data_IF_827488815137
#
_entry.id   IF_827488815137
#
_cell.length_a   1.000
_cell.length_b   1.000
_cell.length_c   1.000
_cell.angle_alpha   90.00
_cell.angle_beta   90.00
_cell.angle_gamma   90.00
#
_symmetry.space_group_name_H-M   'P 1'
#
loop_
_entity.id
_entity.type
_entity.pdbx_description
1 polymer ?
#
# COMPACT_ATOMS: atom_id res chain seq x y z
N UNK A 1 1.07 -61.76 -8.85
CA UNK A 1 1.03 -61.04 -9.77
C UNK A 1 0.16 -60.04 -9.73
N UNK A 2 0.34 -59.03 -10.02
CA UNK A 2 0.70 -58.23 -10.80
C UNK A 2 1.52 -57.04 -10.68
N UNK A 3 2.33 -56.64 -11.33
CA UNK A 3 3.76 -55.54 -11.66
C UNK A 3 3.25 -54.59 -12.32
N UNK A 4 3.02 -53.02 -11.36
CA UNK A 4 2.39 -51.71 -12.06
C UNK A 4 4.05 -51.70 -13.10
N UNK A 5 3.82 -50.75 -14.30
CA UNK A 5 4.57 -50.43 -15.53
C UNK A 5 5.00 -49.00 -14.86
N UNK A 6 6.35 -48.45 -15.21
CA UNK A 6 7.16 -47.35 -14.60
C UNK A 6 6.26 -46.11 -15.71
N UNK A 7 6.04 -45.36 -15.65
CA UNK A 7 5.78 -44.09 -16.28
C UNK A 7 6.80 -43.50 -16.99
N UNK A 8 6.72 -43.44 -18.58
CA UNK A 8 8.09 -42.83 -19.03
C UNK A 8 7.58 -40.99 -19.25
N UNK A 9 8.79 -40.52 -18.81
CA UNK A 9 8.28 -38.66 -18.98
C UNK A 9 8.63 -38.21 -20.51
N UNK A 10 7.68 -36.97 -20.63
CA UNK A 10 7.29 -36.44 -21.90
C UNK A 10 8.53 -35.83 -22.56
N UNK A 11 8.95 -35.38 -23.61
CA UNK A 11 10.00 -34.28 -23.82
C UNK A 11 9.39 -32.84 -23.63
N UNK A 12 10.33 -31.73 -23.20
CA UNK A 12 10.12 -30.62 -23.60
C UNK A 12 10.37 -29.89 -25.21
N UNK A 13 9.08 -29.16 -25.62
CA UNK A 13 9.95 -28.81 -27.12
C UNK A 13 10.26 -27.09 -26.81
N UNK A 14 10.85 -26.80 -27.82
CA UNK A 14 11.67 -25.28 -27.72
C UNK A 14 11.01 -24.75 -29.11
N UNK A 15 11.00 -23.39 -29.28
CA UNK A 15 9.80 -23.00 -30.65
C UNK A 15 10.83 -22.37 -31.77
N UNK A 16 10.53 -23.33 -33.28
CA UNK A 16 10.47 -23.02 -34.17
C UNK A 16 10.08 -21.69 -35.13
N UNK A 17 10.23 -20.83 -35.20
CA UNK A 17 10.49 -19.72 -36.28
C UNK A 17 10.12 -20.40 -37.93
N UNK A 18 9.17 -19.54 -38.54
CA UNK A 18 8.94 -20.07 -39.90
C UNK A 18 9.84 -19.30 -41.07
N UNK A 19 9.65 -20.21 -42.06
CA UNK A 19 11.14 -19.49 -43.13
C UNK A 19 10.30 -18.56 -43.88
N UNK A 20 11.59 -17.80 -44.72
CA UNK A 20 11.43 -16.80 -45.94
C UNK A 20 11.50 -18.07 -47.18
N UNK A 21 9.91 -17.67 -47.81
CA UNK A 21 10.37 -18.04 -49.42
C UNK A 21 10.70 -16.45 -49.69
N UNK A 22 11.66 -16.75 -50.94
CA UNK A 22 11.87 -15.52 -52.34
C UNK A 22 11.27 -16.27 -53.66
N UNK A 23 11.03 -15.06 -54.11
CA UNK A 23 10.51 -14.86 -55.55
C UNK A 23 11.11 -13.99 -56.13
N UNK A 24 11.83 -14.02 -57.36
CA UNK A 24 12.94 -12.77 -57.96
C UNK A 24 11.62 -12.40 -58.79
N UNK A 25 11.65 -10.78 -58.82
CA UNK A 25 11.76 -9.89 -60.12
C UNK A 25 11.31 -10.28 -61.21
N UNK A 26 10.49 -8.73 -61.74
CA UNK A 26 10.33 -8.77 -63.03
C UNK A 26 10.10 -6.64 -62.82
N UNK A 27 11.01 -6.44 -63.47
CA UNK A 27 11.78 -4.82 -63.49
C UNK A 27 10.58 -3.74 -64.82
N UNK A 28 9.55 -2.67 -63.79
CA UNK A 28 9.34 -1.77 -65.04
C UNK A 28 9.15 -0.11 -64.09
N UNK A 29 10.01 0.79 -64.30
CA UNK A 29 9.87 1.90 -63.91
C UNK A 29 8.74 2.55 -64.23
N UNK A 30 8.18 3.32 -63.56
CA UNK A 30 7.58 4.72 -63.87
C UNK A 30 7.66 5.48 -62.08
N UNK A 31 8.36 6.42 -62.31
CA UNK A 31 8.09 7.65 -61.24
C UNK A 31 6.49 8.21 -60.95
N UNK A 32 6.44 8.22 -59.93
CA UNK A 32 5.38 9.74 -59.35
C UNK A 32 5.41 9.61 -57.77
N UNK A 33 6.43 10.66 -57.66
CA UNK A 33 6.71 10.79 -56.17
C UNK A 33 5.19 11.63 -55.36
N UNK A 34 4.85 10.34 -54.06
CA UNK A 34 3.67 11.28 -53.62
C UNK A 34 4.68 11.69 -52.02
N UNK A 35 4.52 12.56 -51.43
CA UNK A 35 5.15 12.98 -50.15
C UNK A 35 4.13 12.51 -49.27
N UNK A 36 5.02 11.44 -48.09
CA UNK A 36 4.67 11.08 -47.02
C UNK A 36 4.94 12.61 -46.26
N UNK A 37 3.51 12.77 -45.73
CA UNK A 37 3.92 13.73 -44.27
C UNK A 37 4.87 12.68 -42.61
N UNK A 38 5.82 13.52 -42.79
CA UNK A 38 6.88 13.17 -41.25
C UNK A 38 6.11 13.86 -40.43
N UNK A 39 5.83 12.62 -39.52
CA UNK A 39 5.12 12.75 -38.31
C UNK A 39 6.29 13.13 -37.33
N UNK A 40 6.70 13.83 -37.14
CA UNK A 40 7.75 14.40 -36.43
C UNK A 40 7.06 14.04 -34.68
N UNK A 41 7.74 12.51 -34.22
CA UNK A 41 7.46 12.32 -33.01
C UNK A 41 8.60 12.87 -31.69
N UNK A 42 8.05 14.04 -31.45
CA UNK A 42 8.95 14.17 -30.34
C UNK A 42 9.12 13.83 -29.23
N UNK A 43 9.88 12.79 -28.73
CA UNK A 43 10.34 12.28 -27.81
C UNK A 43 10.27 13.53 -26.50
N UNK A 44 9.72 12.86 -25.16
CA UNK A 44 9.51 13.61 -24.27
C UNK A 44 10.76 14.26 -23.80
N UNK A 45 11.02 15.71 -23.77
CA UNK A 45 11.75 16.28 -23.03
C UNK A 45 12.60 15.90 -21.93
N UNK A 46 13.54 15.96 -22.59
CA UNK A 46 14.83 15.41 -20.81
C UNK A 46 14.63 16.28 -20.24
N UNK A 47 14.01 15.14 -18.81
CA UNK A 47 13.54 15.80 -17.61
C UNK A 47 15.03 16.58 -16.94
N UNK A 48 15.36 18.04 -17.00
CA UNK A 48 16.17 18.68 -16.26
C UNK A 48 15.92 18.37 -14.68
N UNK A 49 16.64 17.93 -13.89
CA UNK A 49 16.10 17.63 -12.32
C UNK A 49 16.21 19.00 -11.53
N UNK A 50 14.83 19.43 -11.46
CA UNK A 50 14.61 20.71 -10.48
C UNK A 50 13.59 19.76 -9.71
N UNK A 51 14.31 19.36 -8.11
CA UNK A 51 13.64 19.29 -7.21
C UNK A 51 12.63 20.33 -6.75
N UNK A 52 11.84 20.99 -7.08
CA UNK A 52 10.85 22.28 -6.26
C UNK A 52 9.44 21.69 -6.44
N UNK A 53 9.09 20.55 -6.08
CA UNK A 53 7.53 20.61 -5.55
C UNK A 53 7.37 21.67 -4.78
N UNK A 54 6.58 22.73 -5.40
CA UNK A 54 5.95 23.92 -4.94
C UNK A 54 4.79 23.59 -4.10
N UNK A 55 4.37 24.84 -2.87
CA UNK A 55 3.71 25.53 -2.36
C UNK A 55 2.63 25.20 -3.91
N UNK A 56 1.21 24.45 -3.61
CA UNK A 56 0.23 24.11 -4.69
C UNK A 56 -0.97 25.04 -4.94
N UNK A 57 -0.23 26.48 -5.34
CA UNK A 57 -1.24 27.93 -5.37
C UNK A 57 -2.45 27.36 -5.86
N UNK A 58 -2.49 27.01 -7.09
CA UNK A 58 -3.75 26.84 -7.96
C UNK A 58 -4.76 25.38 -7.26
N UNK A 59 -4.29 25.25 -6.52
CA UNK A 59 -5.27 23.24 -6.14
C UNK A 59 -6.32 22.76 -7.42
N UNK A 60 -7.25 22.47 -7.17
CA UNK A 60 -7.84 21.98 -8.20
C UNK A 60 -7.63 22.64 -9.65
N UNK A 61 -7.55 23.61 -10.21
CA UNK A 61 -6.94 24.22 -11.38
C UNK A 61 -5.67 22.99 -11.96
N UNK A 62 -4.85 23.30 -10.97
CA UNK A 62 -3.50 22.79 -11.41
C UNK A 62 -3.22 21.15 -11.16
N UNK A 63 -4.04 20.86 -10.28
CA UNK A 63 -4.27 19.37 -9.61
C UNK A 63 -5.10 18.69 -9.95
N UNK A 64 -5.42 17.05 -10.62
CA UNK A 64 -5.79 16.23 -10.72
C UNK A 64 -4.78 15.23 -10.49
N UNK A 65 -6.33 14.28 -9.64
CA UNK A 65 -5.55 12.59 -9.38
C UNK A 65 -5.56 12.02 -10.18
N UNK A 66 -4.07 11.27 -10.20
CA UNK A 66 -3.23 10.04 -11.15
C UNK A 66 -3.18 9.59 -9.85
N UNK A 67 -3.41 8.12 -10.63
CA UNK A 67 -3.32 6.97 -9.84
C UNK A 67 -2.39 6.33 -10.69
N UNK A 68 -0.94 5.89 -10.49
CA UNK A 68 -0.08 5.53 -11.05
C UNK A 68 -0.35 3.95 -10.69
N UNK A 69 0.56 2.93 -11.85
CA UNK A 69 0.52 1.63 -11.58
C UNK A 69 1.48 1.11 -9.72
N UNK A 70 1.12 -0.22 -9.60
CA UNK A 70 1.45 -0.54 -7.99
C UNK A 70 1.43 0.60 -6.68
N UNK A 71 0.33 1.26 -7.41
CA UNK A 71 -0.45 1.43 -6.05
C UNK A 71 -1.49 1.24 -5.68
N UNK A 72 -1.32 1.19 -4.34
CA UNK A 72 -2.74 0.08 -3.75
C UNK A 72 -3.36 1.15 -2.82
N UNK A 73 -4.28 1.67 -3.02
CA UNK A 73 -5.80 2.35 -2.53
C UNK A 73 -6.24 1.06 -1.66
N UNK A 74 -6.58 2.31 -0.20
CA UNK A 74 -8.18 1.85 0.58
C UNK A 74 -9.07 1.89 -0.32
N UNK A 75 -10.30 1.65 0.51
CA UNK A 75 -12.18 1.47 0.42
C UNK A 75 -12.21 2.93 -0.14
N UNK A 76 -11.79 4.03 0.53
CA UNK A 76 -12.41 5.17 -0.04
C UNK A 76 -11.37 5.94 -1.01
N UNK A 77 -10.35 5.08 -2.18
CA UNK A 77 -9.59 5.78 -2.78
C UNK A 77 -8.67 6.98 -2.33
N UNK A 78 -8.10 6.29 -0.98
CA UNK A 78 -7.18 7.13 -0.58
C UNK A 78 -5.21 6.21 -1.04
N UNK A 79 -4.90 6.76 -1.41
CA UNK A 79 -3.16 6.27 -1.57
C UNK A 79 -2.66 5.40 0.08
N UNK A 80 -2.59 4.34 0.38
CA UNK A 80 -2.37 3.82 1.62
C UNK A 80 -0.74 3.94 1.55
N UNK A 81 -0.66 2.81 -0.07
CA UNK A 81 0.54 2.71 -0.47
C UNK A 81 1.17 3.03 -1.74
N UNK A 82 1.53 4.59 -1.84
CA UNK A 82 1.07 5.17 -3.41
C UNK A 82 3.01 4.69 -4.17
N UNK A 83 2.73 4.62 -4.88
CA UNK A 83 4.07 4.47 -6.21
C UNK A 83 3.82 5.10 -7.23
N UNK A 84 5.77 4.98 -7.70
CA UNK A 84 5.72 5.59 -9.16
C UNK A 84 5.79 7.31 -9.10
N UNK A 85 4.70 7.64 -10.06
CA UNK A 85 4.06 8.86 -10.27
C UNK A 85 2.78 9.64 -9.70
N UNK A 86 2.49 8.73 -8.88
CA UNK A 86 1.03 8.88 -8.19
C UNK A 86 0.43 10.14 -7.47
N UNK A 87 -0.20 10.90 -8.04
CA UNK A 87 -0.90 12.02 -7.46
C UNK A 87 -2.10 11.78 -6.80
N UNK A 88 -2.57 12.36 -5.60
CA UNK A 88 -4.04 11.87 -5.06
C UNK A 88 -4.35 13.55 -4.39
N UNK A 89 -5.76 13.96 -4.98
CA UNK A 89 -5.88 15.39 -4.50
C UNK A 89 -6.91 15.30 -3.66
N UNK A 90 -7.22 15.68 -2.63
CA UNK A 90 -8.51 15.61 -1.41
C UNK A 90 -9.68 17.24 -1.81
N UNK A 91 -10.53 17.30 -2.31
CA UNK A 91 -11.23 18.69 -2.18
C UNK A 91 -11.64 18.68 -0.84
N UNK A 92 -12.13 20.30 -0.54
CA UNK A 92 -12.39 20.48 0.42
C UNK A 92 -13.71 19.60 0.72
N UNK A 93 -14.53 19.48 -0.19
CA UNK A 93 -16.40 19.21 0.29
C UNK A 93 -16.30 17.74 0.08
N UNK A 94 -15.18 16.96 0.29
CA UNK A 94 -14.92 15.81 0.08
C UNK A 94 -15.62 14.90 1.45
N UNK A 95 -16.07 13.34 1.32
CA UNK A 95 -16.08 12.51 2.84
C UNK A 95 -14.59 12.68 3.65
N UNK A 96 -14.92 12.78 5.18
CA UNK A 96 -13.34 12.50 6.00
C UNK A 96 -12.64 11.09 5.27
N UNK A 97 -11.67 10.97 4.99
CA UNK A 97 -10.51 10.22 4.75
C UNK A 97 -10.42 9.35 6.40
N UNK A 98 -10.27 8.00 6.31
CA UNK A 98 -10.00 7.62 7.75
C UNK A 98 -8.78 7.32 7.76
N UNK A 99 -7.85 7.01 6.89
CA UNK A 99 -6.25 7.03 6.69
C UNK A 99 -5.75 8.14 5.91
N UNK A 100 -6.25 8.87 6.26
CA UNK A 100 -5.85 10.86 6.14
C UNK A 100 -4.35 10.66 7.44
N UNK A 101 -3.55 11.44 5.90
CA UNK A 101 -2.39 11.12 6.48
C UNK A 101 -1.80 10.08 7.12
N UNK A 102 -1.99 9.06 7.02
CA UNK A 102 -1.54 7.52 7.53
C UNK A 102 -0.46 6.87 6.16
N UNK A 103 0.34 5.97 6.39
CA UNK A 103 0.59 5.22 4.63
C UNK A 103 1.07 3.82 5.86
N UNK A 104 1.11 2.76 4.68
CA UNK A 104 0.72 1.38 5.13
C UNK A 104 2.35 0.60 5.35
N UNK A 105 3.27 1.59 4.86
CA UNK A 105 4.31 1.18 5.24
C UNK A 105 5.12 1.72 6.60
N UNK A 106 6.35 1.15 6.73
CA UNK A 106 7.41 2.35 7.91
C UNK A 106 7.86 3.66 7.38
N UNK A 107 7.81 4.74 8.08
CA UNK A 107 8.35 5.63 7.29
C UNK A 107 8.82 6.77 8.59
N UNK A 108 9.81 7.82 8.21
CA UNK A 108 9.63 8.83 9.40
C UNK A 108 9.13 9.96 8.77
N UNK A 109 8.38 10.81 9.34
CA UNK A 109 7.87 12.09 8.68
C UNK A 109 8.61 13.68 9.34
N UNK A 110 8.43 14.35 8.35
CA UNK A 110 8.99 15.44 8.29
C UNK A 110 7.99 16.65 8.38
N UNK A 111 7.72 17.39 9.41
CA UNK A 111 6.26 18.19 9.41
C UNK A 111 6.94 19.30 9.29
N UNK A 112 6.46 20.81 8.13
CA UNK A 112 6.93 22.25 8.08
C UNK A 112 5.32 22.69 7.77
N UNK A 113 4.92 23.40 9.18
CA UNK A 113 3.66 24.66 9.56
C UNK A 113 4.28 25.67 9.28
N UNK A 114 5.74 26.69 9.58
CA UNK A 114 5.79 27.72 10.25
C UNK A 114 5.94 28.46 9.28
N UNK A 115 6.35 27.96 8.16
CA UNK A 115 6.84 29.08 6.75
C UNK A 115 5.32 29.49 5.75
N UNK A 116 4.48 28.52 6.17
CA UNK A 116 3.17 28.42 4.99
C UNK A 116 1.95 28.97 5.67
N UNK A 117 1.73 29.10 6.63
CA UNK A 117 0.19 29.90 6.99
C UNK A 117 -0.82 29.17 7.52
N UNK A 118 -1.54 29.08 6.18
CA UNK A 118 -2.47 28.08 5.42
C UNK A 118 -2.09 26.59 5.01
N UNK A 119 -1.11 26.37 5.12
CA UNK A 119 -0.24 24.91 4.36
C UNK A 119 0.33 24.41 5.55
N UNK A 120 -0.13 22.81 5.91
CA UNK A 120 0.77 22.27 6.58
C UNK A 120 1.70 21.44 5.53
N UNK A 121 2.41 20.70 5.53
CA UNK A 121 3.44 20.06 4.42
C UNK A 121 3.91 19.28 5.33
N UNK A 122 3.48 17.93 4.78
CA UNK A 122 4.66 16.74 5.47
C UNK A 122 5.75 15.43 4.55
N UNK A 123 6.73 15.78 4.63
CA UNK A 123 7.71 15.20 3.79
C UNK A 123 7.58 13.71 4.09
N UNK A 124 8.03 12.56 3.24
CA UNK A 124 7.45 10.85 3.87
C UNK A 124 8.69 10.77 3.67
N UNK A 125 9.75 9.64 4.23
CA UNK A 125 10.61 9.14 4.12
C UNK A 125 10.46 7.68 4.30
N UNK A 126 10.19 6.91 3.18
CA UNK A 126 10.29 5.26 3.30
C UNK A 126 11.57 5.12 4.25
N UNK A 127 11.36 4.04 5.10
CA UNK A 127 12.43 2.94 5.26
C UNK A 127 12.87 1.83 5.43
N UNK A 128 12.18 1.56 3.61
CA UNK A 128 12.40 0.38 3.30
C UNK A 128 12.18 -1.07 4.46
N UNK A 129 12.23 -2.49 4.29
CA UNK A 129 12.01 -3.50 4.57
C UNK A 129 13.04 -4.21 5.62
N UNK A 130 12.77 -5.07 6.20
CA UNK A 130 13.39 -6.18 6.73
C UNK A 130 13.57 -7.39 5.85
N UNK A 131 13.90 -8.18 5.44
CA UNK A 131 14.12 -8.90 4.17
C UNK A 131 15.16 -10.60 4.98
N UNK A 132 14.60 -11.24 4.53
CA UNK A 132 15.28 -12.74 4.52
C UNK A 132 16.65 -12.73 2.87
N UNK A 133 18.22 -13.21 3.66
CA UNK A 133 18.22 -13.32 2.69
C UNK A 133 18.27 -14.86 1.98
N UNK A 134 17.41 -15.63 2.09
CA UNK A 134 17.28 -17.03 1.03
C UNK A 134 15.50 -16.21 0.15
N UNK A 135 16.11 -16.48 -1.20
CA UNK A 135 15.11 -16.41 -2.22
C UNK A 135 13.87 -16.71 -1.73
N UNK A 136 13.81 -18.18 -1.11
CA UNK A 136 12.06 -18.86 -0.75
C UNK A 136 11.55 -18.65 0.41
N UNK A 137 11.83 -17.87 1.29
CA UNK A 137 11.77 -17.13 2.39
C UNK A 137 10.73 -15.60 1.75
N UNK A 138 9.49 -15.25 1.80
CA UNK A 138 8.52 -14.16 1.25
C UNK A 138 9.17 -13.04 2.84
N UNK A 139 9.68 -13.40 3.64
CA UNK A 139 9.64 -12.56 4.71
C UNK A 139 10.01 -11.17 4.42
N UNK A 140 8.93 -10.62 4.89
CA UNK A 140 9.08 -8.61 5.33
C UNK A 140 8.46 -8.17 6.54
N UNK A 141 9.51 -7.61 7.46
CA UNK A 141 9.17 -7.14 8.14
C UNK A 141 9.79 -5.78 8.47
N UNK A 142 9.20 -4.92 9.58
CA UNK A 142 9.15 -3.69 9.35
C UNK A 142 10.55 -3.31 10.21
N UNK A 143 11.39 -2.32 9.45
CA UNK A 143 12.53 -1.83 10.24
C UNK A 143 12.71 -1.50 11.49
N UNK A 144 13.35 -1.72 12.37
CA UNK A 144 13.15 -0.74 13.65
C UNK A 144 13.60 0.63 13.51
N UNK A 145 13.16 1.61 14.58
CA UNK A 145 13.10 3.01 14.23
C UNK A 145 14.82 3.18 14.87
N UNK A 146 15.71 2.65 15.20
CA UNK A 146 17.21 2.54 15.13
C UNK A 146 17.35 1.89 14.62
N UNK A 147 18.33 1.63 13.08
CA UNK A 147 19.28 0.90 12.41
C UNK A 147 20.46 0.42 12.58
N UNK A 148 20.43 -0.59 13.70
CA UNK A 148 21.57 -0.71 14.10
C UNK A 148 21.80 -1.91 13.26
N UNK A 149 22.88 -2.13 12.83
CA UNK A 149 23.84 -3.32 11.93
C UNK A 149 22.60 -4.86 12.48
N UNK A 150 21.81 -5.30 12.04
CA UNK A 150 20.75 -6.48 11.97
C UNK A 150 21.24 -7.83 11.14
N UNK A 151 21.99 -8.55 12.01
CA UNK A 151 21.80 -10.36 11.83
C UNK A 151 20.63 -10.55 12.35
N UNK A 152 19.98 -10.59 12.90
CA UNK A 152 19.01 -11.84 13.28
C UNK A 152 18.46 -12.89 12.75
N UNK A 153 18.15 -13.54 13.14
CA UNK A 153 17.62 -15.31 13.00
C UNK A 153 16.24 -14.92 11.91
N UNK A 154 15.87 -14.87 11.17
CA UNK A 154 14.58 -15.05 9.87
C UNK A 154 13.64 -15.72 10.94
N UNK A 155 12.64 -15.02 11.56
CA UNK A 155 11.29 -15.70 11.64
C UNK A 155 9.93 -15.88 11.23
N UNK A 156 10.20 -16.16 9.92
CA UNK A 156 10.09 -16.66 8.59
C UNK A 156 9.81 -18.09 8.78
N UNK A 157 8.48 -18.82 8.34
CA UNK A 157 8.53 -20.28 8.79
C UNK A 157 8.23 -20.56 9.86
N UNK A 158 7.59 -19.98 10.83
CA UNK A 158 7.27 -19.57 12.39
C UNK A 158 9.17 -20.17 12.84
N UNK A 159 9.99 -19.41 12.67
CA UNK A 159 11.62 -19.24 13.09
C UNK A 159 12.13 -20.58 12.84
N UNK A 160 11.56 -22.03 11.93
CA UNK A 160 12.18 -22.42 11.39
C UNK A 160 13.19 -22.11 9.78
N UNK A 161 12.97 -20.84 9.50
CA UNK A 161 14.08 -20.46 8.30
C UNK A 161 15.54 -20.65 8.83
N UNK A 162 16.25 -21.18 7.80
CA UNK A 162 17.53 -21.13 8.21
C UNK A 162 18.73 -19.86 7.92
N UNK A 163 17.61 -19.07 7.06
CA UNK A 163 17.78 -17.39 6.81
C UNK A 163 18.11 -16.39 7.91
N UNK A 164 18.83 -15.32 7.31
CA UNK A 164 19.57 -14.10 8.04
C UNK A 164 18.58 -13.49 7.78
N UNK A 165 18.17 -12.10 8.52
CA UNK A 165 17.26 -10.91 8.11
C UNK A 165 18.50 -9.97 7.91
N UNK A 166 18.14 -9.05 7.04
CA UNK A 166 19.24 -8.13 6.62
C UNK A 166 17.63 -7.11 6.13
N UNK A 167 18.47 -5.65 6.53
CA UNK A 167 17.71 -4.27 5.94
C UNK A 167 18.36 -3.97 4.62
N UNK A 168 16.88 -3.84 4.10
CA UNK A 168 16.72 -3.37 2.37
C UNK A 168 16.63 -1.75 2.52
N UNK A 169 17.09 -1.03 2.78
CA UNK A 169 16.81 0.25 2.72
C UNK A 169 16.19 1.04 1.25
N UNK A 170 15.12 1.73 1.41
CA UNK A 170 14.14 2.41 0.42
C UNK A 170 15.05 3.77 0.01
N UNK A 171 15.55 4.22 -0.93
CA UNK A 171 16.21 5.05 -1.42
C UNK A 171 15.50 5.86 -2.15
N UNK A 172 14.81 5.53 -3.19
CA UNK A 172 14.64 6.05 -5.06
C UNK A 172 13.05 6.58 -4.61
N UNK A 173 12.55 6.88 -3.12
CA UNK A 173 11.41 7.21 -3.33
C UNK A 173 11.22 8.83 -2.17
N UNK A 174 10.19 9.70 -2.81
CA UNK A 174 10.25 11.04 -2.30
C UNK A 174 8.35 10.53 -2.08
N UNK A 175 7.72 11.47 -1.30
CA UNK A 175 6.80 11.31 -0.78
C UNK A 175 6.57 12.91 -0.06
N UNK A 176 5.27 13.72 -0.62
CA UNK A 176 5.11 15.28 -0.38
C UNK A 176 3.20 15.30 0.04
N UNK A 177 3.20 15.93 1.41
CA UNK A 177 1.62 16.11 1.62
C UNK A 177 1.58 17.29 2.16
N UNK A 178 0.73 18.22 1.28
CA UNK A 178 0.37 19.29 1.36
C UNK A 178 -1.18 19.13 1.83
N UNK A 179 -1.21 20.14 3.31
CA UNK A 179 -2.74 20.10 3.64
C UNK A 179 -2.66 21.37 4.06
N UNK A 180 -4.34 22.19 2.86
CA UNK A 180 -4.77 23.43 3.42
C UNK A 180 -5.74 23.71 4.91
N UNK A 181 -5.57 25.08 4.70
CA UNK A 181 -6.96 24.96 5.88
C UNK A 181 -8.09 24.91 5.96
N UNK A 182 -8.33 24.98 4.53
CA UNK A 182 -10.05 25.03 3.88
C UNK A 182 -10.39 23.50 3.99
N UNK A 183 -9.13 22.54 3.86
CA UNK A 183 -9.63 21.24 3.90
C UNK A 183 -9.14 20.43 2.50
N UNK A 184 -8.63 21.42 1.42
CA UNK A 184 -7.78 20.81 0.38
C UNK A 184 -6.68 20.00 0.78
N UNK A 185 -6.50 18.94 -0.20
CA UNK A 185 -4.70 18.37 0.39
C UNK A 185 -4.20 17.62 -0.73
N UNK A 186 -2.83 17.55 -1.18
CA UNK A 186 -2.54 16.81 -2.23
C UNK A 186 -1.47 16.16 -1.78
N UNK A 187 -1.56 14.81 -2.22
CA UNK A 187 -0.67 13.97 -1.84
C UNK A 187 0.37 13.80 -3.64
N UNK A 188 1.89 13.60 -3.14
CA UNK A 188 2.43 13.59 -4.36
C UNK A 188 3.61 12.85 -3.94
N UNK A 189 3.30 11.32 -5.12
CA UNK A 189 4.81 10.40 -5.03
C UNK A 189 5.57 10.44 -6.31
N UNK A 190 6.81 10.39 -6.10
CA UNK A 190 7.91 10.14 -6.86
C UNK A 190 8.82 8.93 -6.80
N UNK A 191 9.03 8.20 -7.21
CA UNK A 191 10.05 7.03 -7.55
C UNK A 191 9.29 5.26 -7.26
N UNK A 192 10.46 4.55 -7.04
CA UNK A 192 9.57 3.20 -7.33
C UNK A 192 10.19 2.57 -5.85
N UNK A 193 9.25 2.03 -5.11
CA UNK A 193 9.55 1.00 -4.09
C UNK A 193 9.61 -0.14 -4.54
N UNK A 194 10.87 -0.37 -4.50
CA UNK A 194 11.53 -1.73 -5.06
C UNK A 194 11.74 -2.80 -4.22
N UNK A 195 10.67 -2.88 -3.47
CA UNK A 195 10.70 -3.62 -2.04
C UNK A 195 9.04 -4.29 -1.94
N UNK A 196 8.98 -5.86 -1.20
CA UNK A 196 7.23 -6.46 -1.05
C UNK A 196 7.66 -5.05 0.65
N UNK A 197 6.24 -4.79 0.59
CA UNK A 197 5.70 -3.81 1.68
C UNK A 197 5.72 -5.19 3.17
N UNK A 198 6.35 -4.48 3.95
CA UNK A 198 6.45 -5.25 5.46
C UNK A 198 5.33 -5.30 5.98
N UNK A 199 4.99 -6.46 6.77
CA UNK A 199 3.73 -6.62 7.30
C UNK A 199 3.43 -5.26 8.14
N UNK A 200 2.53 -5.10 8.63
CA UNK A 200 1.77 -3.43 9.23
C UNK A 200 2.37 -4.34 10.87
N UNK A 201 2.71 -3.13 11.68
CA UNK A 201 2.80 -3.92 13.13
C UNK A 201 1.09 -3.38 13.77
N UNK A 202 0.64 -2.45 12.85
CA UNK A 202 -0.79 -2.30 13.52
C UNK A 202 -2.07 -2.09 12.43
N UNK A 203 -3.21 -2.28 13.08
CA UNK A 203 -4.68 -1.94 12.66
C UNK A 203 -4.01 -0.35 11.50
N UNK A 204 -4.77 -0.05 10.22
CA UNK A 204 -5.12 1.33 10.14
C UNK A 204 -6.37 1.37 10.57
N UNK A 205 -6.29 2.88 10.50
CA UNK A 205 -8.19 3.50 11.36
C UNK A 205 -9.41 2.97 10.48
N UNK A 206 -8.87 2.91 9.34
CA UNK A 206 -10.32 1.88 8.99
C UNK A 206 -10.65 0.91 9.10
N UNK A 207 -9.32 -0.35 9.34
CA UNK A 207 -9.23 -1.30 9.88
C UNK A 207 -10.07 -1.24 11.21
N UNK A 208 -9.58 -0.72 12.05
CA UNK A 208 -9.38 -0.31 13.31
C UNK A 208 -11.27 0.05 13.54
N UNK A 209 -11.86 0.48 12.71
CA UNK A 209 -13.77 0.80 12.89
C UNK A 209 -14.06 -0.47 12.33
N UNK A 210 -13.76 -0.67 11.47
CA UNK A 210 -14.54 -2.21 10.42
C UNK A 210 -14.31 -3.40 11.93
N UNK A 211 -13.09 -3.63 12.64
CA UNK A 211 -13.13 -4.12 14.12
C UNK A 211 -14.03 -4.09 14.73
N UNK A 212 -14.47 -2.68 15.00
CA UNK A 212 -15.19 -2.13 15.97
C UNK A 212 -16.83 -2.53 15.47
N UNK A 213 -17.32 -2.10 14.45
CA UNK A 213 -18.29 -2.36 13.14
C UNK A 213 -18.57 -4.24 14.10
N UNK A 214 -17.56 -5.36 13.70
CA UNK A 214 -17.75 -6.53 14.35
C UNK A 214 -17.59 -6.60 15.56
N UNK A 215 -17.09 -6.11 16.31
CA UNK A 215 -17.09 -5.91 17.81
C UNK A 215 -18.81 -5.94 18.47
N UNK A 216 -19.03 -4.37 18.07
CA UNK A 216 -20.66 -4.00 18.31
C UNK A 216 -21.65 -5.63 17.36
N UNK A 217 -21.43 -5.47 16.67
CA UNK A 217 -22.78 -6.67 16.17
C UNK A 217 -22.16 -8.07 16.94
N UNK A 218 -21.01 -8.56 17.27
CA UNK A 218 -21.22 -9.66 18.00
C UNK A 218 -20.44 -9.36 19.34
N UNK A 219 -21.47 -8.71 20.57
CA UNK A 219 -20.43 -8.12 21.58
C UNK A 219 -19.89 -8.96 22.70
N UNK A 220 -20.38 -10.78 22.54
CA UNK A 220 -20.03 -11.62 23.55
C UNK A 220 -18.94 -12.98 22.76
N UNK A 221 -18.61 -12.13 21.49
CA UNK A 221 -17.65 -13.30 20.65
C UNK A 221 -16.40 -12.96 21.00
N UNK A 222 -15.47 -13.76 21.65
CA UNK A 222 -13.86 -13.61 22.48
C UNK A 222 -13.15 -13.26 21.12
N UNK A 223 -11.71 -12.94 21.24
CA UNK A 223 -10.79 -12.44 20.03
C UNK A 223 -10.55 -13.82 19.20
N UNK A 224 -10.76 -15.05 20.18
CA UNK A 224 -10.35 -16.28 19.59
C UNK A 224 -11.72 -16.58 18.22
N UNK A 225 -12.69 -16.26 18.75
CA UNK A 225 -13.74 -16.60 17.77
C UNK A 225 -13.97 -15.61 16.80
N UNK A 226 -13.76 -14.27 17.04
CA UNK A 226 -13.77 -13.14 16.20
C UNK A 226 -12.18 -13.75 15.05
N UNK A 227 -11.36 -14.19 15.01
CA UNK A 227 -10.17 -14.76 14.45
C UNK A 227 -10.28 -15.72 13.38
N UNK A 228 -11.18 -17.17 14.44
CA UNK A 228 -11.78 -17.98 13.40
C UNK A 228 -12.50 -17.76 12.53
N UNK A 229 -13.75 -16.54 13.22
CA UNK A 229 -15.03 -17.08 12.48
C UNK A 229 -15.77 -17.31 13.00
N UNK A 230 -17.20 -17.33 12.54
CA UNK A 230 -18.62 -18.02 13.01
C UNK A 230 -18.91 -19.35 11.40
N UNK A 231 -18.34 -20.15 11.92
CA UNK A 231 -18.61 -21.49 10.81
C UNK A 231 -20.35 -21.37 11.29
N UNK A 232 -21.04 -21.11 11.77
CA UNK A 232 -22.62 -21.28 11.64
C UNK A 232 -23.79 -20.55 11.19
N UNK A 233 -23.39 -19.76 10.33
CA UNK A 233 -23.97 -18.59 9.91
C UNK A 233 -24.07 -18.42 8.43
N UNK A 234 -25.19 -19.30 7.93
CA UNK A 234 -25.62 -19.46 6.89
C UNK A 234 -25.97 -18.57 5.57
N UNK A 235 -25.86 -16.83 5.97
CA UNK A 235 -26.13 -16.07 5.44
C UNK A 235 -25.27 -14.70 4.86
N UNK A 236 -24.12 -15.24 5.33
CA UNK A 236 -22.63 -14.36 4.82
C UNK A 236 -21.57 -14.87 4.82
N UNK A 237 -20.58 -14.45 3.85
CA UNK A 237 -19.40 -15.12 3.72
C UNK A 237 -18.25 -14.77 5.54
N UNK A 238 -18.16 -15.64 5.67
CA UNK A 238 -16.95 -15.50 7.73
C UNK A 238 -16.12 -14.52 7.08
N UNK A 239 -16.20 -13.22 7.21
CA UNK A 239 -15.22 -12.54 7.22
C UNK A 239 -14.36 -12.89 8.54
N UNK A 240 -13.13 -13.54 8.57
CA UNK A 240 -12.64 -13.03 9.78
C UNK A 240 -11.65 -12.05 9.71
N UNK A 241 -11.53 -11.25 11.29
CA UNK A 241 -10.74 -10.23 11.13
C UNK A 241 -9.39 -10.52 10.64
N UNK A 242 -8.69 -11.32 10.11
CA UNK A 242 -7.90 -11.25 9.52
C UNK A 242 -7.82 -10.78 8.21
N UNK A 243 -9.24 -11.22 7.49
CA UNK A 243 -9.70 -10.27 5.95
C UNK A 243 -9.85 -9.11 6.12
N UNK A 244 -9.41 -8.56 7.71
CA UNK A 244 -9.86 -6.70 7.81
C UNK A 244 -8.63 -6.44 7.74
N UNK A 245 -7.67 -7.03 8.68
CA UNK A 245 -6.15 -6.63 8.64
C UNK A 245 -5.21 -8.22 8.92
N UNK A 246 -4.21 -7.67 8.22
CA UNK A 246 -3.19 -8.83 9.05
C UNK A 246 -2.77 -8.79 10.26
N UNK A 247 -2.23 -7.80 10.26
CA UNK A 247 -1.86 -7.74 12.13
C UNK A 247 -2.80 -8.25 13.43
N UNK A 248 -4.19 -8.41 12.76
CA UNK A 248 -5.47 -9.03 13.38
C UNK A 248 -5.22 -10.36 13.76
N UNK A 249 -4.21 -10.70 12.85
CA UNK A 249 -4.01 -12.67 12.90
C UNK A 249 -3.31 -12.81 14.52
N UNK A 250 -2.50 -11.52 15.15
CA UNK A 250 -2.02 -11.95 16.44
C UNK A 250 -3.28 -11.94 17.66
N UNK A 251 -3.16 -13.04 18.23
CA UNK A 251 -4.39 -12.97 19.14
C UNK A 251 -3.96 -12.20 20.12
N UNK A 252 -3.04 -12.11 20.86
CA UNK A 252 -2.81 -11.28 21.94
C UNK A 252 -3.23 -9.53 21.85
N UNK A 253 -2.86 -9.42 20.21
CA UNK A 253 -3.21 -8.22 19.98
C UNK A 253 -4.82 -8.21 19.59
N UNK A 254 -5.00 -8.86 19.19
CA UNK A 254 -6.64 -8.79 18.59
C UNK A 254 -7.23 -8.58 19.70
N UNK A 255 -6.76 -9.76 21.17
CA UNK A 255 -7.55 -9.45 22.42
C UNK A 255 -7.37 -7.69 22.84
N UNK A 256 -6.18 -7.42 22.91
CA UNK A 256 -6.09 -6.13 23.13
C UNK A 256 -7.10 -4.99 22.77
N UNK A 257 -7.38 -5.33 21.31
CA UNK A 257 -7.89 -4.47 20.40
C UNK A 257 -9.48 -4.74 21.24
N UNK A 258 -9.66 -5.87 21.16
CA UNK A 258 -11.45 -5.88 21.24
C UNK A 258 -11.37 -5.84 22.60
N UNK A 259 -10.84 -5.50 23.93
CA UNK A 259 -10.97 -5.59 25.20
C UNK A 259 -11.62 -3.73 25.22
N UNK A 260 -10.30 -2.99 24.11
CA UNK A 260 -10.98 -1.62 23.93
C UNK A 260 -11.58 -1.27 23.88
N UNK A 261 -12.04 -1.39 22.89
CA UNK A 261 -13.31 -1.38 22.03
C UNK A 261 -14.84 -1.93 23.20
N UNK A 262 -14.56 -2.97 23.93
CA UNK A 262 -15.89 -3.20 24.70
C UNK A 262 -15.75 -2.12 25.96
N UNK A 263 -14.47 -1.76 25.80
CA UNK A 263 -14.53 -0.30 27.39
C UNK A 263 -15.03 0.43 27.06
N UNK A 264 -14.90 1.26 25.59
CA UNK A 264 -15.35 2.36 24.88
C UNK A 264 -17.23 2.01 25.05
N UNK A 265 -17.36 0.81 24.36
CA UNK A 265 -18.71 0.52 23.71
C UNK A 265 -19.71 0.76 25.45
N UNK A 266 -18.98 0.17 26.16
CA UNK A 266 -19.53 0.31 27.84
C UNK A 266 -19.61 1.67 28.76
N UNK A 267 -18.45 2.40 28.23
CA UNK A 267 -18.43 3.85 28.76
C UNK A 267 -19.48 5.01 27.80
N UNK A 268 -19.44 4.64 26.81
CA UNK A 268 -20.26 5.74 25.39
C UNK A 268 -21.95 6.20 26.59
N UNK A 269 -22.30 5.37 26.95
CA UNK A 269 -23.53 5.75 28.20
C UNK A 269 -23.51 6.23 28.90
N UNK A 270 -21.90 6.52 30.10
CA UNK A 270 -22.09 7.26 30.82
C UNK A 270 -21.57 8.52 30.25
N UNK A 271 -20.95 8.40 29.15
CA UNK A 271 -20.48 10.16 28.41
C UNK A 271 -22.16 10.93 28.06
N UNK A 272 -22.82 10.47 27.94
CA UNK A 272 -24.02 11.26 27.34
C UNK A 272 -24.68 12.00 28.69
N UNK A 273 -24.01 12.03 30.01
CA UNK A 273 -24.21 12.93 30.52
C UNK A 273 -22.99 13.90 31.26
N UNK A 274 -22.14 13.90 30.63
CA UNK A 274 -21.20 15.41 30.32
C UNK A 274 -20.67 15.88 29.23
N UNK A 275 -21.22 17.21 29.17
CA UNK A 275 -21.20 17.86 27.79
C UNK A 275 -19.17 17.84 27.24
N UNK A 276 -19.54 17.31 25.79
CA UNK A 276 -18.55 17.54 24.66
C UNK A 276 -16.98 16.40 25.12
N UNK A 277 -17.19 15.72 23.89
CA UNK A 277 -15.80 15.21 24.38
C UNK A 277 -15.67 13.71 23.09
N UNK A 278 -16.23 13.35 22.03
CA UNK A 278 -16.13 12.65 20.80
C UNK A 278 -15.48 12.87 19.78
N UNK A 279 -14.23 12.88 20.30
CA UNK A 279 -12.98 12.26 19.32
C UNK A 279 -11.71 12.55 19.09
N UNK A 280 -11.64 11.85 20.83
CA UNK A 280 -9.82 12.18 21.56
C UNK A 280 -9.56 10.94 20.71
N UNK A 281 -9.82 9.43 20.64
CA UNK A 281 -9.37 8.62 20.60
C UNK A 281 -8.60 8.22 19.44
N UNK A 282 -9.28 8.35 18.32
CA UNK A 282 -8.55 8.08 17.16
C UNK A 282 -7.62 9.14 16.70
N UNK A 283 -7.11 10.53 17.92
CA UNK A 283 -5.88 10.80 17.54
C UNK A 283 -4.87 10.67 18.24
N UNK A 284 -5.33 9.51 19.40
CA UNK A 284 -4.00 9.55 19.79
C UNK A 284 -2.80 7.63 20.16
N UNK A 285 -3.16 7.45 18.47
CA UNK A 285 -2.83 6.58 18.15
C UNK A 285 -1.43 6.51 17.15
N UNK A 286 -0.97 7.72 17.02
CA UNK A 286 0.03 8.17 15.81
C UNK A 286 1.00 7.51 16.46
#
# INVERSE_FOLDING_TARGET
MARAKKRKPAPLLVPHSPPATAIKSKNVKANEEIPQPEVQTQGPPAATETNKWKVPLGMDRDYRTFIDHDTTLDKQGYPLFPNRSTIWVHLADSPKIKNFKKFGFPHTDNHETKKCQHWKLIRVTCLGALLCDREDCDYAGSPPDKIKELDPPCPGSAGRCPGRVYWHKCTNTKIRFDIHSSGWALLCHQGLHNHPWPTPKKPDPEAMEELANGVKKNPKATALQLKIGNANSSEQPIKSVIDIHESLGNADRLGYYVRQIRKEVKEAPDMMNGGSGGDSFLHDMS
#
